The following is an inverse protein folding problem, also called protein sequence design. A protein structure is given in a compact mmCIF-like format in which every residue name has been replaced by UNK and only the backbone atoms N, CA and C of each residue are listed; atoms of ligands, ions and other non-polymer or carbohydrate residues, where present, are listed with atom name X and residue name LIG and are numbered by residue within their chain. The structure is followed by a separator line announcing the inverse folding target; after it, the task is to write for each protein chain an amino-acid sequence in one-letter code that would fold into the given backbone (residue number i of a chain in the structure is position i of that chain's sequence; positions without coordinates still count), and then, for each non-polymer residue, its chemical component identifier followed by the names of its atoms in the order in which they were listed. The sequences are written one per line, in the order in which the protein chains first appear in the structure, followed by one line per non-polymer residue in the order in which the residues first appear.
data_IF_468309757111
#
_entry.id   IF_468309757111
#
_cell.length_a   1.000
_cell.length_b   1.000
_cell.length_c   1.000
_cell.angle_alpha   90.00
_cell.angle_beta   90.00
_cell.angle_gamma   90.00
#
_symmetry.space_group_name_H-M   'P 1'
#
loop_
_entity.id
_entity.type
_entity.pdbx_description
1 polymer ?
#
# COMPACT_ATOMS: atom_id res chain seq x y z
N UNK A 1 2.88 -10.25 -0.25
CA UNK A 1 3.20 -10.65 1.55
C UNK A 1 1.56 -10.73 1.79
N UNK A 2 1.41 -11.74 2.68
CA UNK A 2 -0.22 -11.20 3.17
C UNK A 2 -0.36 -9.90 4.12
N UNK A 3 -1.74 -9.24 3.85
CA UNK A 3 -2.08 -8.43 4.63
C UNK A 3 -1.86 -8.87 6.51
N UNK A 4 -0.92 -7.67 7.07
CA UNK A 4 -0.84 -7.64 7.92
C UNK A 4 -2.04 -8.32 9.01
N UNK A 5 -1.97 -9.32 10.08
CA UNK A 5 -2.76 -9.08 11.01
C UNK A 5 -2.25 -9.15 12.58
N UNK A 6 -2.35 -8.29 13.49
CA UNK A 6 -1.94 -8.60 14.49
C UNK A 6 -2.93 -9.22 15.88
N UNK A 7 -2.01 -9.63 17.13
CA UNK A 7 -2.58 -10.25 18.35
C UNK A 7 -2.97 -9.03 18.95
N UNK A 8 -3.64 -9.52 19.42
CA UNK A 8 -4.58 -8.62 20.67
C UNK A 8 -3.07 -7.96 21.33
N UNK A 9 -3.28 -6.62 21.99
CA UNK A 9 -2.35 -6.08 22.96
C UNK A 9 -0.78 -6.05 22.10
N UNK A 10 -0.49 -6.25 20.91
CA UNK A 10 0.36 -5.54 20.62
C UNK A 10 1.30 -4.05 20.55
N UNK A 11 2.27 -3.73 20.95
CA UNK A 11 2.24 -2.19 21.05
C UNK A 11 2.39 -1.53 19.45
N UNK A 12 1.59 -0.12 19.59
CA UNK A 12 1.37 0.32 18.34
C UNK A 12 2.50 0.31 17.41
N UNK A 13 3.82 0.52 18.06
CA UNK A 13 5.11 1.09 17.43
C UNK A 13 5.64 -0.52 16.36
N UNK A 14 5.55 -1.53 16.80
CA UNK A 14 5.49 -2.85 16.08
C UNK A 14 4.72 -2.66 15.46
N UNK A 15 3.18 -2.16 15.62
CA UNK A 15 2.59 -3.04 14.55
C UNK A 15 2.52 -1.86 12.99
N UNK A 16 3.17 -0.60 13.17
CA UNK A 16 3.66 0.33 12.49
C UNK A 16 4.69 0.16 11.51
N UNK A 17 5.80 -0.56 12.41
CA UNK A 17 6.85 -1.34 11.23
C UNK A 17 6.40 -2.15 10.83
N UNK A 18 5.54 -3.44 10.99
CA UNK A 18 5.22 -4.54 10.06
C UNK A 18 3.80 -3.19 8.52
N UNK A 19 3.19 -2.95 9.33
CA UNK A 19 2.39 -1.88 7.84
C UNK A 19 3.31 -1.42 7.14
N UNK A 20 4.15 -0.68 7.48
CA UNK A 20 5.44 -0.07 6.43
C UNK A 20 6.17 -0.92 5.86
N UNK A 21 6.24 -2.13 6.25
CA UNK A 21 7.28 -3.10 5.30
C UNK A 21 6.06 -3.73 4.35
N UNK A 22 4.28 -4.08 4.95
CA UNK A 22 3.55 -4.09 3.58
C UNK A 22 3.12 -3.17 2.66
N UNK A 23 2.96 -2.01 2.98
CA UNK A 23 2.92 -0.66 2.32
C UNK A 23 4.24 -0.94 1.29
N UNK A 24 5.60 -1.22 1.63
CA UNK A 24 6.44 -0.97 0.83
C UNK A 24 6.96 -2.21 -0.13
N UNK A 25 6.16 -3.65 0.10
CA UNK A 25 5.84 -4.77 -0.37
C UNK A 25 4.75 -4.52 -1.71
N UNK A 26 3.76 -3.69 -1.41
CA UNK A 26 2.81 -3.70 -2.34
C UNK A 26 2.99 -2.13 -3.30
N UNK A 27 4.00 -1.54 -2.95
CA UNK A 27 4.88 -0.50 -3.85
C UNK A 27 5.53 -1.24 -4.95
N UNK A 28 6.40 -1.68 -4.20
CA UNK A 28 7.60 -2.65 -5.04
C UNK A 28 6.59 -3.52 -6.12
N UNK A 29 5.77 -4.52 -5.36
CA UNK A 29 5.14 -5.10 -6.75
C UNK A 29 4.01 -4.34 -8.22
N UNK A 30 4.10 -2.93 -7.81
CA UNK A 30 3.33 -2.34 -8.52
C UNK A 30 4.64 -1.37 -9.23
N UNK A 31 5.88 -1.37 -8.91
CA UNK A 31 6.95 -0.30 -9.55
C UNK A 31 6.52 -0.27 -11.04
N UNK A 32 6.87 -1.27 -11.33
CA UNK A 32 7.12 -1.35 -13.34
C UNK A 32 5.84 -0.47 -13.96
N UNK A 33 4.73 -0.49 -13.35
CA UNK A 33 3.42 0.04 -13.83
C UNK A 33 3.97 1.78 -13.93
N UNK A 34 5.07 2.54 -13.40
CA UNK A 34 4.80 3.38 -13.13
C UNK A 34 6.29 4.36 -14.49
N UNK A 35 6.79 2.75 -14.97
CA UNK A 35 7.78 3.24 -15.65
C UNK A 35 7.27 4.03 -17.26
N UNK A 36 7.48 4.62 -17.87
CA UNK A 36 6.86 5.05 -19.09
C UNK A 36 7.01 4.32 -20.34
N UNK A 37 7.30 3.26 -20.64
CA UNK A 37 7.22 2.42 -21.34
C UNK A 37 6.53 0.74 -20.81
N UNK A 38 5.57 1.29 -19.57
CA UNK A 38 5.09 -0.49 -19.22
C UNK A 38 3.52 -0.49 -20.04
N UNK A 39 3.32 -1.16 -20.61
CA UNK A 39 2.31 -1.90 -21.47
C UNK A 39 1.15 -1.84 -20.65
N UNK A 40 0.58 -0.52 -19.95
CA UNK A 40 -0.35 -0.25 -19.77
C UNK A 40 -1.60 1.19 -20.16
N UNK A 41 -2.25 1.16 -20.46
CA UNK A 41 -3.18 2.27 -20.88
C UNK A 41 -2.61 3.77 -20.05
N UNK A 42 -2.98 5.00 -20.66
CA UNK A 42 -2.90 5.99 -19.82
C UNK A 42 -3.93 5.91 -18.43
N UNK A 43 -5.00 5.51 -18.61
CA UNK A 43 -6.05 5.31 -17.51
C UNK A 43 -5.45 4.14 -16.57
N UNK A 44 -5.13 2.76 -17.37
CA UNK A 44 -4.09 2.12 -16.41
C UNK A 44 -3.04 2.81 -14.79
N UNK A 45 -2.41 3.68 -15.93
CA UNK A 45 -1.10 4.27 -15.28
C UNK A 45 -1.82 5.36 -14.16
N UNK A 46 -2.69 6.07 -14.48
CA UNK A 46 -3.51 6.67 -13.51
C UNK A 46 -4.22 5.82 -12.31
N UNK A 47 -5.01 4.97 -12.45
CA UNK A 47 -5.39 4.19 -11.23
C UNK A 47 -4.17 3.57 -10.66
N UNK A 48 -3.02 3.33 -10.93
CA UNK A 48 -1.68 2.65 -9.98
C UNK A 48 -1.30 3.49 -9.77
N UNK A 49 -1.10 4.59 -10.16
CA UNK A 49 -0.36 6.12 -9.42
C UNK A 49 -1.37 6.58 -8.42
N UNK A 50 -2.79 6.77 -8.27
CA UNK A 50 -3.32 6.53 -7.42
C UNK A 50 -3.54 5.40 -6.41
N UNK A 51 -3.33 4.69 -6.73
CA UNK A 51 -3.39 3.67 -5.48
C UNK A 51 -1.92 3.69 -4.81
N UNK A 52 -0.92 3.57 -5.84
CA UNK A 52 0.49 4.04 -4.88
C UNK A 52 0.43 4.98 -4.33
N UNK A 53 -0.22 6.45 -4.46
CA UNK A 53 -0.87 7.55 -3.58
C UNK A 53 -1.14 7.56 -2.50
N UNK A 54 -2.73 6.39 -2.36
CA UNK A 54 -2.99 5.97 -1.17
C UNK A 54 -2.20 5.24 -0.31
N UNK A 55 -1.38 4.23 -0.75
CA UNK A 55 -0.52 3.61 -0.21
C UNK A 55 0.17 4.17 0.79
N UNK A 56 1.02 5.57 0.08
CA UNK A 56 2.20 6.34 0.91
C UNK A 56 1.39 7.43 1.74
N UNK A 57 -0.06 7.46 1.55
CA UNK A 57 -0.45 8.53 2.79
C UNK A 57 -0.96 7.44 3.68
N UNK A 58 -1.28 6.43 3.88
CA UNK A 58 -1.28 5.25 5.17
C UNK A 58 -0.96 6.31 6.84
N UNK A 59 0.31 6.05 6.70
CA UNK A 59 0.94 6.48 8.46
C UNK A 59 0.70 7.64 8.25
N UNK A 60 -0.09 8.52 7.34
CA UNK A 60 -0.42 10.02 7.82
C UNK A 60 -2.04 10.51 7.95
N UNK A 61 -2.34 9.10 7.38
CA UNK A 61 -4.14 9.23 7.49
C UNK A 61 -4.41 8.38 8.65
N UNK A 62 -3.88 7.71 9.37
CA UNK A 62 -4.04 6.77 10.26
C UNK A 62 -3.48 7.33 11.38
N UNK A 63 -3.91 7.49 12.33
CA UNK A 63 -3.68 7.26 13.87
C UNK A 63 -3.36 6.27 14.96
N UNK A 64 -4.16 5.15 13.89
CA UNK A 64 -4.66 3.84 14.97
C UNK A 64 -3.95 3.23 13.89
N UNK A 65 -2.75 1.85 14.40
CA UNK A 65 -2.34 1.01 13.20
C UNK A 65 -3.96 0.06 12.54
N UNK A 66 -4.87 -0.36 13.44
CA UNK A 66 -5.81 -1.31 13.35
C UNK A 66 -6.65 -0.78 12.52
N UNK A 67 -7.10 0.72 12.71
CA UNK A 67 -7.86 0.97 11.66
C UNK A 67 -7.59 0.99 10.38
N UNK A 68 -6.38 0.54 10.32
CA UNK A 68 -6.22 1.00 8.32
C UNK A 68 -6.67 0.28 7.29
N UNK A 69 -7.89 1.09 6.87
CA UNK A 69 -8.41 0.61 5.16
C UNK A 69 -6.91 0.14 4.42
N UNK A 70 -6.73 -0.82 3.72
CA UNK A 70 -5.50 -0.60 2.27
C UNK A 70 -6.60 -0.78 1.20
N UNK A 71 -6.23 -0.31 0.53
CA UNK A 71 -6.76 0.46 -1.29
C UNK A 71 -6.50 -1.01 -1.53
N UNK A 72 -7.55 -0.83 -2.60
CA UNK A 72 -8.04 -1.99 -3.45
C UNK A 72 -6.76 -2.26 -4.52
N UNK A 73 -6.11 -3.29 -4.64
CA UNK A 73 -5.01 -3.24 -6.43
C UNK A 73 -5.86 -3.10 -7.35
N UNK A 74 -5.46 -2.00 -8.40
CA UNK A 74 -6.06 -2.26 -9.23
C UNK A 74 -5.78 -3.66 -10.71
N UNK A 75 -6.58 -3.92 -11.45
CA UNK A 75 -6.40 -5.34 -12.22
C UNK A 75 -5.48 -4.71 -13.39
N UNK A 76 -5.13 -5.52 -14.32
CA UNK A 76 -4.38 -5.39 -15.20
C UNK A 76 -5.26 -5.25 -16.54
#
# INVERSE_FOLDING_TARGET
MNKPEFIEGLHPLLKWGVIRKYRDSLISETDWTQMPDAPLTPEKKTEFTAYRQALRDIPQTYDNPDDIVWPTKPTI
#
